data_IF_476812044240
#
_entry.id   IF_476812044240
#
_cell.length_a   1.000
_cell.length_b   1.000
_cell.length_c   1.000
_cell.angle_alpha   90.00
_cell.angle_beta   90.00
_cell.angle_gamma   90.00
#
_symmetry.space_group_name_H-M   'P 1'
#
loop_
_entity.id
_entity.type
_entity.pdbx_description
1 polymer ?
#
# COMPACT_ATOMS: atom_id res chain seq x y z
N UNK A 1 8.83 -26.62 -28.30
CA UNK A 1 10.13 -25.86 -28.01
C UNK A 1 10.01 -25.14 -26.67
N UNK A 2 10.47 -25.43 -25.78
CA UNK A 2 10.32 -25.46 -24.19
C UNK A 2 10.11 -23.68 -23.76
N UNK A 3 9.19 -23.50 -23.41
CA UNK A 3 9.18 -21.97 -22.33
C UNK A 3 9.31 -22.27 -20.86
N UNK A 4 10.55 -22.25 -20.08
CA UNK A 4 10.76 -22.39 -18.77
C UNK A 4 9.80 -21.81 -18.27
N UNK A 5 8.74 -22.08 -17.35
CA UNK A 5 8.18 -21.40 -16.39
C UNK A 5 8.14 -22.24 -14.85
N UNK A 6 9.31 -21.10 -14.05
CA UNK A 6 9.82 -21.62 -13.06
C UNK A 6 9.33 -20.78 -12.04
N UNK A 7 8.00 -20.73 -11.24
CA UNK A 7 7.72 -20.48 -9.73
C UNK A 7 6.78 -21.20 -8.79
N UNK A 8 7.78 -22.41 -8.74
CA UNK A 8 6.64 -23.10 -6.87
C UNK A 8 6.29 -22.79 -6.34
N UNK A 9 5.22 -22.17 -5.64
CA UNK A 9 5.34 -22.12 -4.61
C UNK A 9 4.05 -21.79 -4.06
N UNK A 10 3.40 -23.08 -3.36
CA UNK A 10 1.86 -23.38 -2.70
C UNK A 10 1.18 -23.31 -1.20
N UNK A 11 1.06 -22.37 -0.38
CA UNK A 11 0.79 -22.77 0.87
C UNK A 11 -0.72 -23.13 1.47
N UNK A 12 -1.07 -24.33 1.96
CA UNK A 12 -2.43 -24.42 2.99
C UNK A 12 -2.38 -24.82 3.98
N UNK A 13 -3.04 -24.29 5.18
CA UNK A 13 -2.97 -24.38 6.58
C UNK A 13 -2.78 -25.76 7.37
N UNK A 14 -1.95 -26.56 7.32
CA UNK A 14 -1.86 -27.76 8.11
C UNK A 14 -1.48 -27.33 9.98
N UNK A 15 -2.09 -27.70 10.82
CA UNK A 15 -1.34 -27.27 11.98
C UNK A 15 -0.96 -28.72 12.57
N UNK A 16 0.54 -28.71 13.28
CA UNK A 16 1.24 -29.95 14.27
C UNK A 16 1.52 -29.12 15.74
N UNK A 17 1.81 -29.78 16.66
CA UNK A 17 2.24 -29.33 17.55
C UNK A 17 3.23 -30.02 18.15
N UNK A 18 4.40 -28.87 18.80
CA UNK A 18 5.77 -29.33 18.90
C UNK A 18 5.59 -30.37 20.13
N UNK A 19 7.05 -31.03 20.30
CA UNK A 19 6.80 -31.80 21.66
C UNK A 19 6.71 -31.07 23.06
N UNK A 20 6.50 -29.98 23.32
CA UNK A 20 6.10 -28.95 24.66
C UNK A 20 4.85 -28.85 24.46
N UNK A 21 4.06 -29.58 23.28
CA UNK A 21 2.30 -28.55 23.49
C UNK A 21 2.05 -27.54 23.36
N UNK A 22 3.28 -26.88 23.50
CA UNK A 22 2.45 -25.13 22.69
C UNK A 22 2.11 -25.05 21.40
N UNK A 23 1.44 -23.97 20.66
CA UNK A 23 0.84 -23.88 19.57
C UNK A 23 1.97 -22.98 18.90
N UNK A 24 3.11 -23.31 17.82
CA UNK A 24 3.74 -22.95 17.03
C UNK A 24 3.03 -22.12 15.92
N UNK A 25 2.66 -21.09 15.94
CA UNK A 25 2.07 -20.11 14.46
C UNK A 25 3.33 -20.57 13.78
N UNK A 26 2.65 -21.10 12.73
CA UNK A 26 3.15 -21.26 11.00
C UNK A 26 2.62 -20.66 10.24
N UNK A 27 3.59 -19.53 10.08
CA UNK A 27 3.59 -18.40 8.83
C UNK A 27 2.97 -18.81 7.34
N UNK A 28 1.85 -18.86 6.87
CA UNK A 28 1.41 -18.89 5.18
C UNK A 28 1.58 -18.28 4.10
N UNK A 29 2.39 -18.11 4.35
CA UNK A 29 3.34 -17.21 3.06
C UNK A 29 2.94 -17.06 1.39
N UNK A 30 1.99 -18.42 1.60
CA UNK A 30 1.24 -18.30 -0.46
C UNK A 30 -0.02 -18.26 -0.62
N UNK A 31 -0.84 -18.20 0.89
CA UNK A 31 -2.26 -18.22 0.29
C UNK A 31 -2.43 -16.97 0.33
N UNK A 32 -2.05 -15.65 0.75
CA UNK A 32 -1.75 -14.61 1.49
C UNK A 32 -1.88 -13.40 0.00
N UNK A 33 -0.98 -13.79 -0.94
CA UNK A 33 -0.63 -13.25 -1.68
C UNK A 33 -1.73 -13.15 -2.91
N UNK A 34 -2.10 -15.15 -3.03
CA UNK A 34 -2.66 -14.81 -3.98
C UNK A 34 -4.25 -14.26 -3.92
N UNK A 35 -4.88 -14.44 -2.35
CA UNK A 35 -5.92 -13.76 -1.94
C UNK A 35 -5.84 -12.76 -2.44
N UNK A 36 -4.76 -11.86 -2.20
CA UNK A 36 -4.84 -10.34 -1.97
C UNK A 36 -4.91 -9.92 -3.79
N UNK A 37 -4.12 -10.37 -4.72
CA UNK A 37 -4.10 -10.70 -5.71
C UNK A 37 -5.73 -10.35 -6.56
N UNK A 38 -6.35 -11.64 -5.82
CA UNK A 38 -7.52 -11.96 -6.26
C UNK A 38 -8.28 -10.65 -5.80
N UNK A 39 -8.44 -10.24 -4.52
CA UNK A 39 -8.56 -9.03 -4.12
C UNK A 39 -8.68 -7.74 -4.77
N UNK A 40 -7.32 -7.30 -5.49
CA UNK A 40 -7.18 -6.39 -6.22
C UNK A 40 -7.55 -6.36 -7.76
N UNK A 41 -7.65 -7.44 -8.49
CA UNK A 41 -7.64 -7.36 -9.79
C UNK A 41 -9.67 -7.16 -9.58
N UNK A 42 -10.34 -7.82 -8.70
CA UNK A 42 -11.95 -7.70 -8.23
C UNK A 42 -11.67 -6.04 -8.49
N UNK A 43 -13.24 -5.95 -9.46
CA UNK A 43 -13.90 -4.59 -9.11
C UNK A 43 -14.97 -4.77 -8.79
N UNK A 44 -15.50 -6.11 -7.78
CA UNK A 44 -16.57 -6.08 -6.94
C UNK A 44 -16.23 -5.72 -5.51
N UNK A 45 -14.88 -5.85 -5.17
CA UNK A 45 -14.69 -4.79 -3.79
C UNK A 45 -13.50 -3.42 -4.31
N UNK A 46 -13.56 -2.73 -4.86
CA UNK A 46 -13.38 -1.70 -4.93
C UNK A 46 -14.00 -0.88 -6.18
N UNK A 47 -14.62 0.35 -5.94
CA UNK A 47 -14.70 1.35 -6.95
C UNK A 47 -14.12 1.85 -7.90
N UNK A 48 -14.03 2.45 -8.98
CA UNK A 48 -12.91 2.98 -9.32
C UNK A 48 -12.37 4.16 -9.15
N UNK A 49 -10.97 3.98 -8.62
CA UNK A 49 -10.13 5.18 -8.01
C UNK A 49 -9.30 5.82 -8.98
N UNK A 50 -9.09 5.73 -10.33
CA UNK A 50 -9.03 6.53 -11.61
C UNK A 50 -9.21 7.95 -11.47
N UNK A 51 -7.83 8.89 -11.34
CA UNK A 51 -7.76 10.41 -11.37
C UNK A 51 -7.97 10.65 -9.83
N UNK A 52 -8.58 10.33 -8.50
CA UNK A 52 -8.47 10.34 -7.63
C UNK A 52 -7.16 10.13 -6.76
N UNK A 53 -7.82 11.74 -5.20
CA UNK A 53 -5.95 11.72 -4.70
C UNK A 53 -6.09 10.91 -3.44
N UNK A 54 -5.45 9.96 -2.94
CA UNK A 54 -5.56 9.33 -2.03
C UNK A 54 -4.19 9.45 -1.06
N UNK A 55 -4.62 9.81 0.38
CA UNK A 55 -3.93 10.45 1.60
C UNK A 55 -3.91 8.86 2.84
N UNK A 56 -2.92 8.23 2.91
CA UNK A 56 -2.70 7.45 3.96
C UNK A 56 -1.44 7.82 5.05
N UNK A 57 -1.94 6.96 6.11
CA UNK A 57 -1.11 7.91 7.21
C UNK A 57 -0.49 6.05 7.35
N UNK A 58 0.50 6.05 7.93
CA UNK A 58 1.30 4.81 8.14
C UNK A 58 2.13 3.61 7.07
N UNK A 59 2.24 4.35 6.59
CA UNK A 59 2.39 3.23 5.23
C UNK A 59 3.94 2.74 5.36
N UNK A 60 4.70 2.23 6.43
CA UNK A 60 5.27 1.89 6.54
C UNK A 60 5.63 -0.19 5.82
N UNK A 61 6.67 -0.44 5.02
CA UNK A 61 6.61 -1.47 4.56
C UNK A 61 6.42 -2.52 5.04
N UNK A 62 5.23 -3.21 4.47
CA UNK A 62 4.64 -4.65 4.97
C UNK A 62 3.59 -4.07 5.95
N UNK A 63 3.33 -3.01 6.65
CA UNK A 63 1.98 -2.40 6.88
C UNK A 63 0.78 -2.73 6.16
N UNK A 64 -0.50 -2.31 6.85
CA UNK A 64 -2.02 -2.73 6.39
C UNK A 64 -1.76 -1.43 4.87
N UNK A 65 -1.23 0.04 5.91
CA UNK A 65 -1.45 0.79 5.22
C UNK A 65 -0.42 1.16 3.77
N UNK A 66 0.65 0.54 4.00
CA UNK A 66 1.75 -0.41 2.80
C UNK A 66 0.54 -0.76 1.49
N UNK A 67 -0.37 -1.91 2.22
CA UNK A 67 -0.83 -3.10 1.18
C UNK A 67 -1.87 -2.10 0.41
N UNK A 68 -2.98 -0.83 1.44
CA UNK A 68 -3.44 -0.09 0.67
C UNK A 68 -3.02 0.55 -0.01
N UNK A 69 -1.59 1.03 0.48
CA UNK A 69 -0.96 1.92 -1.21
C UNK A 69 -0.72 0.99 -1.88
N UNK A 70 -0.31 0.04 -2.09
CA UNK A 70 -0.16 -0.77 -3.10
C UNK A 70 -1.88 -1.02 -4.41
N UNK A 71 -2.53 -0.97 -3.33
CA UNK A 71 -3.64 -1.22 -3.64
C UNK A 71 -4.08 0.12 -4.50
N UNK A 72 -4.14 1.21 -3.65
CA UNK A 72 -4.31 2.84 -4.74
C UNK A 72 -3.37 2.84 -5.74
N UNK A 73 -2.06 2.59 -6.09
CA UNK A 73 -1.16 2.47 -6.93
C UNK A 73 -1.70 1.58 -8.30
N UNK A 74 -1.88 -0.11 -7.70
CA UNK A 74 -2.87 -0.68 -8.49
C UNK A 74 -3.94 -0.03 -9.52
N UNK A 75 -4.96 0.49 -8.61
CA UNK A 75 -6.33 1.02 -9.17
C UNK A 75 -5.88 2.44 -9.85
N UNK A 76 -4.98 2.62 -10.06
CA UNK A 76 -4.43 4.05 -11.03
C UNK A 76 -4.54 5.55 -10.10
N UNK A 77 -4.74 5.23 -9.16
CA UNK A 77 -5.18 6.94 -8.49
C UNK A 77 -4.21 7.86 -8.87
N UNK A 78 -4.67 9.12 -9.09
CA UNK A 78 -4.10 10.43 -9.34
C UNK A 78 -2.70 10.54 -8.89
N UNK A 79 -2.86 10.79 -7.00
CA UNK A 79 -1.99 11.25 -6.41
C UNK A 79 -2.22 10.19 -5.19
N UNK A 80 -0.96 9.37 -5.04
CA UNK A 80 -0.82 8.74 -3.29
C UNK A 80 0.02 9.41 -2.46
N UNK A 81 -0.38 10.29 -1.47
CA UNK A 81 0.11 10.64 -0.54
C UNK A 81 0.60 9.92 0.84
N UNK A 82 2.04 9.79 0.91
CA UNK A 82 2.66 8.73 2.02
C UNK A 82 2.70 9.48 3.71
N UNK A 83 1.80 9.81 4.80
CA UNK A 83 2.57 10.53 5.67
C UNK A 83 2.72 9.75 6.63
N UNK A 84 4.19 10.04 6.81
CA UNK A 84 4.83 9.20 7.46
C UNK A 84 6.05 9.26 8.84
N UNK A 85 6.23 9.19 9.67
CA UNK A 85 6.93 10.54 10.84
C UNK A 85 8.33 9.97 10.52
N UNK A 86 8.90 9.41 9.62
CA UNK A 86 10.18 9.12 8.98
C UNK A 86 10.38 8.35 7.72
N UNK A 87 10.18 9.93 6.98
CA UNK A 87 10.28 9.55 5.47
C UNK A 87 11.62 8.53 5.09
N UNK A 88 12.92 9.33 5.67
CA UNK A 88 14.33 8.75 5.01
C UNK A 88 14.43 7.82 5.17
N UNK A 89 13.73 7.32 6.35
CA UNK A 89 14.13 5.44 6.28
C UNK A 89 12.71 4.58 6.46
N UNK A 90 11.66 5.32 5.65
CA UNK A 90 10.80 4.31 5.74
C UNK A 90 10.58 3.08 4.35
N UNK A 91 11.65 3.75 3.90
CA UNK A 91 11.48 2.80 2.37
C UNK A 91 10.61 2.49 1.10
N UNK A 92 9.08 3.12 1.88
CA UNK A 92 7.82 2.41 0.98
C UNK A 92 8.03 3.14 -0.18
N UNK A 93 8.02 4.23 -0.61
CA UNK A 93 8.21 5.12 -1.67
C UNK A 93 8.78 4.55 -2.93
N UNK A 94 10.24 4.37 -2.33
CA UNK A 94 10.78 3.25 -3.55
C UNK A 94 10.39 2.07 -3.61
N UNK A 95 9.82 1.08 -3.01
CA UNK A 95 8.57 0.33 -3.14
C UNK A 95 7.63 0.38 -3.97
N UNK A 96 6.96 1.19 -3.50
CA UNK A 96 5.38 1.46 -4.20
C UNK A 96 5.93 2.37 -5.78
N UNK A 97 6.88 2.91 -5.76
CA UNK A 97 7.25 2.92 -7.07
C UNK A 97 8.50 2.06 -7.95
N UNK A 98 8.41 0.91 -7.10
CA UNK A 98 8.70 -0.37 -8.21
C UNK A 98 7.00 -1.20 -8.77
N UNK A 99 6.14 -1.07 -7.53
CA UNK A 99 5.33 -1.65 -7.86
C UNK A 99 4.28 -0.80 -9.06
N UNK A 100 4.58 0.68 -8.97
CA UNK A 100 3.85 1.43 -10.13
C UNK A 100 4.56 1.09 -11.54
N UNK A 101 5.75 0.85 -11.23
CA UNK A 101 6.69 0.35 -12.58
C UNK A 101 6.11 -0.84 -13.24
N UNK A 102 6.33 -2.01 -12.32
CA UNK A 102 5.90 -3.23 -12.64
C UNK A 102 4.16 -3.19 -12.92
N UNK A 103 3.14 -2.39 -12.41
CA UNK A 103 1.93 -2.37 -12.95
C UNK A 103 1.32 -1.21 -14.12
N UNK A 104 2.65 -0.98 -14.68
CA UNK A 104 2.01 -0.10 -15.30
C UNK A 104 1.11 1.45 -15.30
N UNK A 105 1.61 1.43 -13.62
CA UNK A 105 0.32 2.55 -13.17
C UNK A 105 1.14 4.04 -13.32
N UNK A 106 0.30 5.23 -13.38
CA UNK A 106 0.32 6.52 -13.82
C UNK A 106 0.22 7.67 -12.55
N UNK A 107 0.36 6.67 -11.09
CA UNK A 107 0.28 7.14 -9.51
C UNK A 107 1.25 8.20 -9.36
N UNK A 108 1.01 9.27 -9.15
CA UNK A 108 2.02 9.62 -8.41
C UNK A 108 2.04 9.48 -7.14
N UNK A 109 3.32 9.44 -6.70
CA UNK A 109 3.65 9.17 -5.10
C UNK A 109 4.25 10.01 -4.67
N UNK A 110 4.29 10.71 -3.72
CA UNK A 110 4.43 11.84 -3.04
C UNK A 110 4.43 11.55 -1.16
N UNK A 111 5.84 11.00 -0.36
CA UNK A 111 5.89 11.08 0.98
C UNK A 111 5.92 12.78 1.73
N UNK A 112 4.86 12.69 3.11
CA UNK A 112 4.92 13.67 3.44
C UNK A 112 5.21 13.63 5.05
N UNK A 113 6.03 14.54 5.60
CA UNK A 113 6.11 14.45 6.83
C UNK A 113 5.11 14.60 8.22
N UNK A 114 5.07 13.11 8.77
CA UNK A 114 3.79 13.71 9.49
C UNK A 114 3.84 12.84 10.62
N UNK A 115 4.26 13.35 11.81
CA UNK A 115 3.68 12.70 13.26
C UNK A 115 2.54 12.86 14.06
N UNK A 116 1.96 11.78 14.00
CA UNK A 116 0.15 11.92 14.52
C UNK A 116 0.33 12.32 15.96
N UNK A 117 1.45 12.14 16.67
CA UNK A 117 1.65 12.73 18.04
C UNK A 117 2.22 13.95 18.22
N UNK A 118 2.75 14.51 16.86
CA UNK A 118 2.72 16.38 17.34
C UNK A 118 1.63 17.26 16.17
N UNK A 119 0.46 17.49 17.03
CA UNK A 119 -0.28 18.76 16.17
C UNK A 119 0.04 19.71 15.16
N UNK A 120 0.94 19.96 15.13
CA UNK A 120 2.30 20.98 14.79
C UNK A 120 2.65 20.19 13.85
N UNK A 121 3.30 19.05 13.61
CA UNK A 121 3.58 18.29 12.66
C UNK A 121 2.41 17.84 11.57
N UNK A 122 1.23 17.64 12.09
CA UNK A 122 0.02 17.10 11.55
C UNK A 122 -0.59 18.45 10.52
N UNK A 123 -0.41 19.55 11.46
CA UNK A 123 -0.91 21.35 10.56
C UNK A 123 0.08 21.39 9.70
N UNK A 124 1.19 21.13 9.45
CA UNK A 124 2.37 21.16 8.58
C UNK A 124 2.17 20.26 7.25
N UNK A 125 1.81 19.23 7.76
CA UNK A 125 1.13 18.22 6.39
C UNK A 125 -0.32 18.01 5.44
N UNK A 126 -0.61 18.64 6.79
CA UNK A 126 -2.43 19.04 6.35
C UNK A 126 -1.73 20.15 4.98
N UNK A 127 -1.35 21.39 5.35
CA UNK A 127 -1.09 22.70 4.02
C UNK A 127 -0.18 22.00 3.24
N UNK A 128 0.64 21.12 3.24
CA UNK A 128 1.02 20.56 1.83
C UNK A 128 0.23 19.15 1.45
N UNK A 129 -0.43 18.88 1.98
CA UNK A 129 -1.54 18.51 1.24
C UNK A 129 -2.76 18.57 0.64
N UNK A 130 -3.21 20.32 1.01
CA UNK A 130 -3.96 21.35 0.46
C UNK A 130 -2.91 21.69 -0.87
N UNK A 131 -1.93 22.29 -0.59
CA UNK A 131 -1.42 22.42 -1.89
C UNK A 131 -1.06 22.02 -2.94
N UNK A 132 -1.09 20.29 -2.77
CA UNK A 132 -0.72 18.97 -3.85
C UNK A 132 -1.90 19.17 -3.91
N UNK A 133 -2.95 18.94 -3.63
CA UNK A 133 -4.79 18.79 -3.90
C UNK A 133 -4.80 19.79 -5.05
N UNK A 134 -4.79 20.92 -3.97
CA UNK A 134 -5.25 21.68 -5.21
C UNK A 134 -4.36 22.49 -6.76
N UNK A 135 -3.60 22.07 -6.73
CA UNK A 135 -2.64 21.84 -7.69
C UNK A 135 -3.05 21.17 -9.18
N UNK A 136 -4.07 20.09 -8.64
CA UNK A 136 -4.63 19.08 -9.45
C UNK A 136 -5.95 19.71 -10.47
N UNK A 137 -6.52 20.59 -10.02
CA UNK A 137 -7.50 22.17 -10.87
C UNK A 137 -9.05 21.28 -10.62
N UNK A 138 -9.32 19.89 -10.29
CA UNK A 138 -10.48 19.50 -10.44
C UNK A 138 -10.05 18.64 -8.77
N UNK A 139 -9.66 17.80 -8.45
CA UNK A 139 -9.29 16.79 -7.31
C UNK A 139 -8.41 17.24 -5.88
N UNK A 140 -9.71 17.80 -5.37
CA UNK A 140 -9.41 17.74 -3.55
C UNK A 140 -9.30 16.44 -2.78
N UNK A 141 -8.99 16.15 -1.90
CA UNK A 141 -8.15 14.94 -1.14
C UNK A 141 -9.83 13.97 -1.34
N UNK A 142 -9.38 12.92 -2.07
CA UNK A 142 -10.90 12.45 -1.74
C UNK A 142 -10.79 11.13 -0.78
N UNK A 143 -9.63 10.57 -0.60
CA UNK A 143 -9.96 9.38 0.78
C UNK A 143 -8.77 9.62 1.45
N UNK A 144 -8.92 9.61 2.90
CA UNK A 144 -7.78 9.43 3.98
C UNK A 144 -8.13 8.53 4.54
N UNK A 145 -6.89 7.79 4.76
CA UNK A 145 -6.87 6.41 5.51
C UNK A 145 -6.03 6.52 6.83
N UNK A 146 -6.51 6.11 8.12
CA UNK A 146 -5.77 6.41 9.06
C UNK A 146 -5.41 5.23 9.71
#
# INVERSE_FOLDING_TARGET
>A
MAINSNSNATATTITTKNSNGMAERRYRPHTDRKLFEEYVRSDKYFADLSGKVVAITGTSPNSLGFHIAEVAVRKNVSHLLLLNRRIATNGSQELLQQIAKTFNSTTKITSIECDLQDLASVREAAKQVNVLCQKNNDNGLHVLIN
#
